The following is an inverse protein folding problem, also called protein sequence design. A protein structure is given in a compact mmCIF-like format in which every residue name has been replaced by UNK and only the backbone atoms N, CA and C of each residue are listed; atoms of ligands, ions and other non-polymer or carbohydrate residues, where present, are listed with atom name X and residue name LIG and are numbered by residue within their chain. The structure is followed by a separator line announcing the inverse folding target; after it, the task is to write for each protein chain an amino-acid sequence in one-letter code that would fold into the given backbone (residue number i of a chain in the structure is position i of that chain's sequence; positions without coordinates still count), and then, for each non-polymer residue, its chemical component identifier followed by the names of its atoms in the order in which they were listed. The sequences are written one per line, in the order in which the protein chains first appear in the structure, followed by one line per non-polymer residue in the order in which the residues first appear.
data_IF_580475520454
#
_entry.id   IF_580475520454
#
_cell.length_a   1.000
_cell.length_b   1.000
_cell.length_c   1.000
_cell.angle_alpha   90.00
_cell.angle_beta   90.00
_cell.angle_gamma   90.00
#
_symmetry.space_group_name_H-M   'P 1'
#
loop_
_entity.id
_entity.type
_entity.pdbx_description
1 polymer ?
#
# COMPACT_ATOMS: atom_id res chain seq x y z
N UNK A 1 -47.75 -15.93 20.52
CA UNK A 1 -46.80 -14.96 20.06
C UNK A 1 -47.12 -13.66 19.55
N UNK A 2 -47.26 -12.73 20.50
CA UNK A 2 -47.66 -11.24 20.17
C UNK A 2 -47.06 -11.05 19.07
N UNK A 3 -47.54 -10.30 17.82
CA UNK A 3 -47.57 -9.30 16.66
C UNK A 3 -46.49 -8.17 17.29
N UNK A 4 -46.69 -7.52 18.52
CA UNK A 4 -46.12 -6.33 18.54
C UNK A 4 -44.98 -7.21 19.23
N UNK A 5 -44.41 -7.63 19.79
CA UNK A 5 -43.37 -8.35 20.16
C UNK A 5 -42.28 -8.95 19.32
N UNK A 6 -42.74 -9.64 18.40
CA UNK A 6 -42.47 -10.40 17.10
C UNK A 6 -41.67 -8.93 16.06
N UNK A 7 -42.07 -7.98 15.75
CA UNK A 7 -42.50 -6.72 15.18
C UNK A 7 -40.91 -5.96 16.15
N UNK A 8 -40.54 -5.26 17.65
CA UNK A 8 -40.48 -4.93 18.15
C UNK A 8 -38.46 -5.70 18.02
N UNK A 9 -38.93 -7.14 18.32
CA UNK A 9 -37.43 -7.83 17.93
C UNK A 9 -36.80 -7.73 16.73
N UNK A 10 -37.85 -7.40 15.61
CA UNK A 10 -37.29 -7.87 14.25
C UNK A 10 -36.50 -6.32 14.04
N UNK A 11 -37.19 -4.81 14.64
CA UNK A 11 -36.59 -3.95 14.15
C UNK A 11 -35.29 -3.98 15.13
N UNK A 12 -35.13 -4.55 16.40
CA UNK A 12 -34.11 -4.33 16.93
C UNK A 12 -32.50 -5.36 16.68
N UNK A 13 -33.09 -6.50 15.88
CA UNK A 13 -32.34 -7.18 15.33
C UNK A 13 -31.94 -6.68 13.86
N UNK A 14 -32.62 -5.81 13.24
CA UNK A 14 -32.17 -4.82 12.05
C UNK A 14 -31.29 -3.97 12.61
N UNK A 15 -31.73 -3.06 13.75
CA UNK A 15 -30.62 -2.14 14.02
C UNK A 15 -29.41 -2.77 14.27
N UNK A 16 -29.34 -3.56 14.98
CA UNK A 16 -27.76 -4.13 15.48
C UNK A 16 -26.89 -4.45 14.28
N UNK A 17 -27.77 -5.26 13.25
CA UNK A 17 -26.97 -5.81 12.20
C UNK A 17 -26.85 -4.78 11.01
N UNK A 18 -27.58 -3.70 11.25
CA UNK A 18 -27.38 -2.22 10.50
C UNK A 18 -26.24 -1.47 10.92
N UNK A 19 -26.04 -1.38 12.05
CA UNK A 19 -25.06 -0.69 12.28
C UNK A 19 -24.08 -1.48 12.43
N UNK A 20 -23.60 -3.03 12.37
CA UNK A 20 -22.59 -3.53 12.46
C UNK A 20 -21.56 -3.15 10.71
N UNK A 21 -22.73 -3.48 10.48
CA UNK A 21 -22.39 -3.25 8.57
C UNK A 21 -21.92 -1.96 8.17
N UNK A 22 -22.32 -0.95 9.00
CA UNK A 22 -22.78 0.37 8.71
C UNK A 22 -20.58 1.11 8.90
N UNK A 23 -20.22 0.11 9.91
CA UNK A 23 -18.58 0.15 10.44
C UNK A 23 -18.12 -0.48 9.93
N UNK A 24 -18.09 -1.43 9.12
CA UNK A 24 -17.59 -2.31 8.05
C UNK A 24 -17.33 -1.66 7.20
N UNK A 25 -18.49 -0.68 6.27
CA UNK A 25 -18.33 -0.35 4.98
C UNK A 25 -17.26 1.17 5.22
N UNK A 26 -17.68 1.85 5.85
CA UNK A 26 -16.43 2.91 6.52
C UNK A 26 -14.90 2.57 7.00
N UNK A 27 -14.81 1.62 7.15
CA UNK A 27 -13.89 1.36 7.45
C UNK A 27 -12.81 0.45 6.36
N UNK A 28 -13.54 0.18 5.41
CA UNK A 28 -13.40 -0.24 4.06
C UNK A 28 -12.72 1.36 2.85
N UNK A 29 -13.35 2.08 3.29
CA UNK A 29 -13.49 3.08 2.64
C UNK A 29 -11.92 4.05 3.28
N UNK A 30 -11.72 3.94 4.57
CA UNK A 30 -10.87 4.74 4.87
C UNK A 30 -9.38 3.89 4.49
N UNK A 31 -9.45 2.01 4.61
CA UNK A 31 -8.47 1.56 4.10
C UNK A 31 -7.99 1.84 3.02
N UNK A 32 -9.05 1.88 1.70
CA UNK A 32 -9.13 2.26 0.59
C UNK A 32 -8.40 3.01 0.06
N UNK A 33 -8.82 4.48 0.92
CA UNK A 33 -8.35 5.82 0.64
C UNK A 33 -6.59 5.59 0.97
N UNK A 34 -6.70 5.25 2.08
CA UNK A 34 -5.14 5.43 2.09
C UNK A 34 -4.06 3.99 1.98
N UNK A 35 -4.23 3.08 1.06
CA UNK A 35 -3.76 2.41 0.14
C UNK A 35 -3.73 3.14 -1.15
N UNK A 36 -4.74 3.51 -1.95
CA UNK A 36 -4.73 4.21 -3.15
C UNK A 36 -3.67 5.39 -3.29
N UNK A 37 -3.54 6.04 -2.33
CA UNK A 37 -2.17 6.96 -2.85
C UNK A 37 -1.14 6.06 -2.40
N UNK A 38 -0.57 5.15 -1.75
CA UNK A 38 0.40 4.58 -1.51
C UNK A 38 0.53 3.80 -3.02
N UNK A 39 -0.85 3.57 -3.67
CA UNK A 39 -0.75 2.41 -4.62
C UNK A 39 0.15 3.26 -6.14
N UNK A 40 -0.80 4.78 -5.87
CA UNK A 40 -0.79 5.18 -6.88
C UNK A 40 0.93 5.92 -7.11
N UNK A 41 1.82 6.29 -6.28
CA UNK A 41 2.90 6.45 -5.55
C UNK A 41 3.82 5.55 -6.08
N UNK A 42 3.54 4.10 -5.95
CA UNK A 42 4.08 2.32 -6.36
C UNK A 42 4.02 2.53 -7.83
N UNK A 43 2.90 2.64 -8.35
CA UNK A 43 2.84 2.48 -9.93
C UNK A 43 3.76 4.20 -10.33
N UNK A 44 3.39 5.28 -10.46
CA UNK A 44 4.56 5.98 -10.90
C UNK A 44 5.52 6.04 -11.30
N UNK A 45 6.29 5.19 -9.43
CA UNK A 45 7.52 4.35 -9.48
C UNK A 45 7.89 3.80 -10.22
N UNK A 46 6.61 2.52 -11.22
CA UNK A 46 7.41 1.37 -11.52
C UNK A 46 7.48 2.20 -12.64
N UNK A 47 6.32 3.16 -13.24
CA UNK A 47 6.41 3.38 -14.76
C UNK A 47 7.78 4.05 -14.70
N UNK A 48 8.34 5.02 -13.71
CA UNK A 48 9.42 5.69 -13.86
C UNK A 48 10.72 4.99 -14.57
N UNK A 49 10.73 3.65 -13.34
CA UNK A 49 12.24 3.02 -13.46
C UNK A 49 11.80 1.98 -15.11
N UNK A 50 10.61 1.88 -15.70
CA UNK A 50 10.23 1.94 -17.20
C UNK A 50 10.99 2.81 -18.13
N UNK A 51 10.96 3.91 -17.70
CA UNK A 51 11.06 5.11 -18.57
C UNK A 51 12.26 5.66 -18.44
N UNK A 52 13.32 4.79 -17.62
CA UNK A 52 14.95 5.57 -17.20
C UNK A 52 14.55 7.01 -16.84
N UNK A 53 13.88 6.88 -16.12
CA UNK A 53 13.23 8.40 -15.66
C UNK A 53 13.35 8.72 -14.39
N UNK A 54 13.97 9.48 -13.82
CA UNK A 54 14.38 9.08 -12.18
C UNK A 54 12.80 9.92 -11.56
N UNK A 55 11.79 9.12 -11.18
CA UNK A 55 10.24 9.67 -10.98
C UNK A 55 11.07 9.88 -9.15
N UNK A 56 10.26 11.25 -9.21
CA UNK A 56 11.12 11.83 -7.75
C UNK A 56 9.52 11.33 -6.36
N UNK A 57 9.17 10.51 -6.93
CA UNK A 57 7.89 10.92 -5.77
C UNK A 57 8.35 9.04 -5.16
N UNK A 58 8.95 8.53 -4.05
CA UNK A 58 9.19 7.92 -3.43
C UNK A 58 8.13 7.61 -2.38
N UNK A 59 8.25 6.02 -2.13
CA UNK A 59 7.09 5.72 -1.03
C UNK A 59 7.76 5.47 0.33
N UNK A 60 7.43 6.53 1.32
CA UNK A 60 8.44 6.80 2.53
C UNK A 60 7.81 5.71 3.87
N UNK A 61 8.90 5.93 4.79
CA UNK A 61 9.01 5.55 5.47
C UNK A 61 7.37 5.70 6.65
N UNK A 62 7.43 7.11 6.75
CA UNK A 62 6.36 7.94 7.38
C UNK A 62 4.94 7.48 6.56
N UNK A 63 4.57 7.44 4.99
CA UNK A 63 3.53 7.31 4.62
C UNK A 63 2.97 5.82 5.00
N UNK A 64 4.33 4.66 5.13
CA UNK A 64 3.43 3.31 5.76
C UNK A 64 3.30 3.58 7.04
N UNK A 65 3.85 4.08 8.25
CA UNK A 65 3.60 4.30 9.33
C UNK A 65 1.92 5.21 9.70
N UNK A 66 2.14 6.15 8.91
CA UNK A 66 0.51 6.51 8.59
C UNK A 66 -0.23 5.33 8.06
N UNK A 67 0.06 4.63 7.21
CA UNK A 67 -0.96 3.28 6.74
C UNK A 67 -1.40 2.69 8.21
N UNK A 68 -0.03 2.46 8.64
CA UNK A 68 -0.26 1.29 9.99
C UNK A 68 -1.08 1.55 10.69
N UNK A 69 -1.20 3.26 11.40
CA UNK A 69 -2.06 3.79 12.20
C UNK A 69 -3.52 3.79 12.16
N UNK A 70 -3.98 3.96 10.53
CA UNK A 70 -4.82 3.94 9.99
C UNK A 70 -5.92 2.43 9.94
N UNK A 71 -4.88 1.51 9.23
CA UNK A 71 -5.31 0.07 8.67
C UNK A 71 -5.27 -0.99 10.48
N UNK A 72 -4.23 -0.64 11.15
CA UNK A 72 -3.46 -1.50 12.40
C UNK A 72 -2.60 -2.16 11.83
N UNK A 73 -2.29 -2.60 13.33
CA UNK A 73 -0.98 -3.50 12.70
C UNK A 73 -1.31 -5.15 12.21
N UNK A 74 -2.43 -6.06 12.70
CA UNK A 74 -2.13 -6.76 12.30
C UNK A 74 -2.55 -6.83 10.46
N UNK A 75 -3.14 -6.27 9.95
CA UNK A 75 -3.44 -5.77 8.39
C UNK A 75 -2.09 -5.22 7.63
N UNK A 76 -1.28 -4.38 8.17
CA UNK A 76 -0.04 -3.61 7.89
C UNK A 76 1.34 -4.26 7.76
N UNK A 77 0.97 -5.42 8.82
CA UNK A 77 2.43 -6.22 8.62
C UNK A 77 2.83 -6.87 7.19
N UNK A 78 2.08 -7.09 6.49
CA UNK A 78 2.27 -7.50 5.03
C UNK A 78 2.53 -7.17 3.96
N UNK A 79 2.04 -5.11 4.18
CA UNK A 79 2.68 -3.90 3.52
C UNK A 79 3.85 -3.66 3.98
N UNK A 80 3.87 -3.46 5.04
CA UNK A 80 5.10 -3.14 6.04
C UNK A 80 6.47 -4.51 5.24
N UNK A 81 5.82 -5.48 5.82
CA UNK A 81 6.98 -6.54 4.98
C UNK A 81 7.27 -6.63 3.67
N UNK A 82 6.45 -6.23 2.25
CA UNK A 82 6.50 -5.86 1.00
C UNK A 82 7.63 -4.89 1.37
N UNK A 83 6.96 -3.35 1.91
CA UNK A 83 8.27 -2.34 1.69
C UNK A 83 9.36 -2.58 2.73
N UNK A 84 9.83 -3.41 2.89
CA UNK A 84 10.91 -3.78 3.96
C UNK A 84 11.88 -4.22 2.39
N UNK A 85 10.93 -4.93 2.03
CA UNK A 85 11.72 -6.28 0.30
C UNK A 85 12.07 -4.95 -0.30
N UNK A 86 11.30 -4.10 -0.39
CA UNK A 86 11.46 -2.75 -1.73
C UNK A 86 12.78 -2.24 -1.40
N UNK A 87 12.48 -1.41 -0.14
CA UNK A 87 13.77 -0.98 0.60
C UNK A 87 15.30 -1.04 0.66
N UNK A 88 15.20 -2.71 1.06
CA UNK A 88 16.51 -3.44 0.91
C UNK A 88 16.89 -3.66 -0.59
N UNK A 89 15.93 -4.11 -1.32
CA UNK A 89 16.02 -4.33 -2.96
C UNK A 89 16.71 -3.05 -3.76
N UNK A 90 16.26 -1.81 -2.85
CA UNK A 90 16.59 -0.10 -3.83
C UNK A 90 18.04 -0.19 -3.24
N UNK A 91 18.18 -0.40 -1.79
CA UNK A 91 19.29 -0.05 -1.34
C UNK A 91 20.59 -0.67 -1.62
N UNK A 92 20.63 -2.46 -2.10
CA UNK A 92 21.19 -2.86 -2.91
C UNK A 92 21.47 -2.40 -4.10
N UNK A 93 20.51 -1.74 -4.97
CA UNK A 93 20.60 -0.64 -6.26
C UNK A 93 21.44 0.39 -5.48
N UNK A 94 21.21 0.77 -4.80
CA UNK A 94 21.74 2.16 -5.20
C UNK A 94 23.72 2.23 -4.32
N UNK A 95 23.76 0.72 -3.99
CA UNK A 95 25.07 0.64 -3.58
C UNK A 95 26.02 -0.20 -4.85
N UNK A 96 25.15 -0.35 -5.86
CA UNK A 96 25.94 -0.85 -7.10
C UNK A 96 26.17 0.04 -8.12
N UNK A 97 25.46 1.52 -8.04
CA UNK A 97 25.57 2.48 -8.71
C UNK A 97 27.14 3.06 -8.22
N UNK A 98 27.90 3.15 -9.23
CA UNK A 98 29.10 4.15 -9.15
C UNK A 98 28.71 5.43 -8.46
N UNK A 99 29.41 6.26 -7.81
CA UNK A 99 28.99 7.41 -7.26
C UNK A 99 28.83 8.37 -8.40
N UNK A 100 27.31 8.82 -8.85
CA UNK A 100 27.15 9.50 -9.85
C UNK A 100 27.95 10.62 -9.69
N UNK A 101 28.80 11.13 -10.87
CA UNK A 101 29.84 12.36 -11.09
C UNK A 101 28.55 13.25 -11.73
N UNK A 102 27.77 14.27 -11.31
CA UNK A 102 26.91 15.48 -11.83
C UNK A 102 27.21 15.96 -12.96
N UNK A 103 28.51 15.49 -13.93
CA UNK A 103 29.13 15.91 -14.75
C UNK A 103 28.90 14.85 -15.93
N UNK A 104 28.74 14.03 -15.63
CA UNK A 104 28.21 12.92 -16.41
C UNK A 104 27.30 11.24 -15.84
N UNK A 105 25.94 10.96 -16.46
CA UNK A 105 25.72 10.07 -15.79
C UNK A 105 25.82 8.99 -16.64
N UNK A 106 26.70 8.07 -15.47
CA UNK A 106 27.17 6.68 -15.72
C UNK A 106 25.79 5.71 -15.98
N UNK A 107 25.37 5.14 -17.03
CA UNK A 107 24.65 4.24 -17.72
C UNK A 107 24.03 3.16 -16.15
N UNK A 108 23.10 3.16 -15.95
CA UNK A 108 21.90 2.37 -14.72
C UNK A 108 22.64 0.96 -15.33
N UNK A 109 22.92 0.60 -13.99
CA UNK A 109 23.45 -1.59 -14.30
C UNK A 109 21.80 -2.04 -13.61
N UNK A 110 21.57 -2.27 -15.29
CA UNK A 110 20.49 -3.19 -15.61
C UNK A 110 19.88 -4.00 -15.08
N UNK A 111 20.88 -4.91 -14.44
CA UNK A 111 21.05 -6.05 -14.19
C UNK A 111 20.19 -6.32 -13.10
N UNK A 112 20.21 -5.27 -12.09
CA UNK A 112 19.50 -5.30 -10.67
C UNK A 112 17.91 -4.55 -10.91
N UNK A 113 18.00 -4.08 -12.10
CA UNK A 113 16.32 -3.45 -11.71
C UNK A 113 15.19 -4.43 -11.80
N UNK A 114 15.39 -5.89 -12.49
CA UNK A 114 14.53 -7.02 -12.28
C UNK A 114 13.89 -6.88 -10.69
N UNK A 115 15.10 -7.00 -9.75
CA UNK A 115 14.69 -7.36 -8.33
C UNK A 115 14.11 -6.21 -7.85
N UNK A 116 14.30 -5.02 -8.20
CA UNK A 116 13.48 -3.83 -7.47
C UNK A 116 11.81 -3.74 -8.13
N UNK A 117 11.87 -3.88 -9.27
CA UNK A 117 10.66 -4.48 -10.34
C UNK A 117 9.71 -5.33 -9.50
N UNK A 118 10.04 -6.54 -9.09
CA UNK A 118 9.42 -7.67 -8.90
C UNK A 118 8.83 -7.47 -7.25
N UNK A 119 9.79 -6.54 -6.17
CA UNK A 119 9.41 -6.00 -5.41
C UNK A 119 8.50 -4.72 -5.29
N UNK A 120 8.97 -3.95 -6.23
CA UNK A 120 7.79 -2.77 -5.86
C UNK A 120 5.96 -3.49 -6.65
N UNK A 121 5.87 -4.48 -8.11
CA UNK A 121 4.21 -5.04 -7.64
C UNK A 121 4.56 -5.79 -7.03
N UNK A 122 5.45 -6.56 -5.69
CA UNK A 122 4.66 -7.24 -4.62
C UNK A 122 4.13 -6.39 -3.41
N UNK A 123 4.79 -4.74 -3.78
CA UNK A 123 3.78 -4.14 -2.59
C UNK A 123 2.43 -3.82 -3.32
N UNK A 124 2.68 -3.30 -4.53
CA UNK A 124 1.38 -2.84 -5.10
C UNK A 124 0.06 -4.23 -5.17
N UNK A 125 0.48 -5.37 -5.47
CA UNK A 125 -0.62 -6.45 -5.14
C UNK A 125 -0.80 -6.43 -3.64
N UNK A 126 -0.11 -6.01 -2.77
CA UNK A 126 -0.27 -6.10 -1.02
C UNK A 126 -1.37 -4.83 -0.67
N UNK A 127 -1.68 -3.81 -1.75
CA UNK A 127 -2.00 -2.90 -1.74
C UNK A 127 -3.64 -2.82 -2.16
N UNK A 128 -3.80 -4.17 -3.03
CA UNK A 128 -5.01 -4.37 -3.78
C UNK A 128 -6.27 -4.93 -2.61
N UNK A 129 -7.56 -3.88 -2.45
CA UNK A 129 -8.84 -4.29 -1.66
C UNK A 129 -9.22 -5.67 -1.99
N UNK A 130 -9.24 -6.33 -0.58
CA UNK A 130 -9.53 -7.75 -0.52
C UNK A 130 -11.49 -7.28 -0.73
#
# INVERSE_FOLDING_TARGET
MDPILSGLLGVLVGAILGHRLSLGRDRRKEFNQATELLRKNSIIQLDSMEDDYIGTKRVTEDEIQTLRSIIGDKRSKKIAYAFKLYTQSHKNYSQSQPPSNPINPQPINISKIPECKLALKKLIKSLEPL
#
